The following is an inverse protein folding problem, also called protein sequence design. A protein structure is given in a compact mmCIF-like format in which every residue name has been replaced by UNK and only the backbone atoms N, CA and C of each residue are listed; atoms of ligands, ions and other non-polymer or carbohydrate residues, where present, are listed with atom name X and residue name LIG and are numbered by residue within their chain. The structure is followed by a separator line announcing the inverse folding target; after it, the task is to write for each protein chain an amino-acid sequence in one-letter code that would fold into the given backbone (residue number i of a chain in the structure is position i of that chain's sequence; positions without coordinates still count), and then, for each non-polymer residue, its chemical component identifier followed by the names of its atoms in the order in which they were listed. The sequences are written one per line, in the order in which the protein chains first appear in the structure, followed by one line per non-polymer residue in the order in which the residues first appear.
data_IF_564622764514
#
_entry.id   IF_564622764514
#
_cell.length_a   1.000
_cell.length_b   1.000
_cell.length_c   1.000
_cell.angle_alpha   90.00
_cell.angle_beta   90.00
_cell.angle_gamma   90.00
#
_symmetry.space_group_name_H-M   'P 1'
#
loop_
_entity.id
_entity.type
_entity.pdbx_description
1 polymer ?
#
# COMPACT_ATOMS: atom_id res chain seq x y z
N UNK A 1 -12.20 0.79 20.42
CA UNK A 1 -11.85 1.53 19.58
C UNK A 1 -11.21 0.45 18.11
N UNK A 2 -10.55 -0.21 18.10
CA UNK A 2 -10.06 -1.42 17.06
C UNK A 2 -11.09 -1.91 16.45
N UNK A 3 -11.87 -2.65 17.71
CA UNK A 3 -12.95 -3.60 17.41
C UNK A 3 -14.14 -2.91 16.55
N UNK A 4 -14.82 -1.92 17.06
CA UNK A 4 -15.62 -0.94 16.53
C UNK A 4 -15.13 -0.84 15.39
N UNK A 5 -14.19 -0.32 15.00
CA UNK A 5 -13.46 0.19 13.56
C UNK A 5 -13.69 -1.27 12.70
N UNK A 6 -12.88 -2.05 12.90
CA UNK A 6 -13.08 -3.50 12.17
C UNK A 6 -14.41 -4.00 11.78
N UNK A 7 -15.56 -3.92 12.89
CA UNK A 7 -16.76 -4.56 12.47
C UNK A 7 -17.25 -3.77 11.96
N UNK A 8 -17.67 -2.27 12.11
CA UNK A 8 -18.16 -1.50 12.04
C UNK A 8 -17.88 -0.95 9.96
N UNK A 9 -16.67 -0.84 9.67
CA UNK A 9 -16.62 -0.23 8.67
C UNK A 9 -15.06 -0.93 7.98
N UNK A 10 -14.24 -1.47 8.51
CA UNK A 10 -13.62 -2.40 7.36
C UNK A 10 -14.14 -3.90 6.91
N UNK A 11 -15.28 -4.24 7.79
CA UNK A 11 -15.96 -5.60 7.33
C UNK A 11 -14.78 -6.55 7.71
N UNK A 12 -13.81 -6.56 8.42
CA UNK A 12 -12.64 -7.46 8.75
C UNK A 12 -13.00 -8.94 8.45
N UNK A 13 -14.38 -8.96 8.88
CA UNK A 13 -14.68 -10.60 9.23
C UNK A 13 -15.18 -10.98 8.10
N UNK A 14 -15.69 -10.04 6.90
CA UNK A 14 -15.97 -10.15 5.27
C UNK A 14 -14.79 -10.08 4.87
N UNK A 15 -13.91 -9.51 4.89
CA UNK A 15 -12.59 -8.63 3.98
C UNK A 15 -11.63 -8.74 5.07
N UNK A 16 -10.82 -10.29 5.23
CA UNK A 16 -9.59 -10.38 6.20
C UNK A 16 -8.32 -9.44 5.56
N UNK A 17 -8.55 -9.36 4.65
CA UNK A 17 -7.05 -8.68 4.15
C UNK A 17 -7.33 -7.74 2.70
N UNK A 18 -6.61 -6.54 2.91
CA UNK A 18 -6.24 -5.77 2.01
C UNK A 18 -5.29 -6.87 1.08
N UNK A 19 -5.49 -6.24 -0.24
CA UNK A 19 -3.87 -6.79 -1.27
C UNK A 19 -3.73 -5.71 -1.86
N UNK A 20 -2.39 -5.59 -1.89
CA UNK A 20 -1.73 -4.88 -3.44
C UNK A 20 -1.28 -5.95 -4.63
N UNK A 21 -1.57 -6.11 -5.72
CA UNK A 21 -0.92 -6.78 -6.93
C UNK A 21 -0.78 -5.41 -8.18
N UNK A 22 0.94 -5.47 -8.08
CA UNK A 22 1.56 -4.43 -9.04
C UNK A 22 2.82 -5.01 -9.74
N UNK A 23 3.30 -3.94 -10.57
CA UNK A 23 4.92 -4.39 -10.67
C UNK A 23 5.54 -2.99 -10.50
N UNK A 24 7.00 -2.70 -10.72
CA UNK A 24 7.67 -1.66 -11.12
C UNK A 24 7.26 -1.14 -12.35
N UNK A 25 7.21 0.07 -13.10
CA UNK A 25 7.15 0.25 -14.09
C UNK A 25 8.15 0.68 -14.84
N UNK A 26 8.07 -0.14 -16.30
CA UNK A 26 9.45 -0.51 -16.94
C UNK A 26 10.50 1.03 -17.20
N UNK A 27 9.74 1.93 -16.92
CA UNK A 27 10.45 3.19 -17.29
C UNK A 27 11.55 4.13 -16.13
N UNK A 28 11.42 2.74 -14.91
CA UNK A 28 12.12 3.06 -13.85
C UNK A 28 13.45 2.13 -13.97
N UNK A 29 14.83 2.88 -14.28
CA UNK A 29 15.85 2.18 -14.10
C UNK A 29 16.35 1.70 -12.56
N UNK A 30 16.33 0.45 -12.59
CA UNK A 30 16.81 0.07 -11.33
C UNK A 30 18.18 -0.64 -11.34
N UNK A 31 19.14 -0.50 -10.85
CA UNK A 31 19.86 -1.12 -10.93
C UNK A 31 20.87 -2.13 -9.51
N UNK A 32 20.16 -3.28 -9.55
CA UNK A 32 19.98 -4.64 -8.51
C UNK A 32 20.91 -4.83 -7.92
N UNK A 33 22.41 -4.56 -9.05
CA UNK A 33 23.74 -5.24 -8.90
C UNK A 33 24.71 -3.84 -7.96
N UNK A 34 23.71 -2.81 -8.26
CA UNK A 34 25.08 -1.86 -7.71
C UNK A 34 24.17 -1.01 -6.32
N UNK A 35 24.96 -0.90 -5.20
CA UNK A 35 24.28 0.27 -3.96
C UNK A 35 23.94 1.28 -4.49
N UNK A 36 22.77 2.03 -4.29
CA UNK A 36 22.02 3.09 -4.37
C UNK A 36 21.06 3.78 -4.08
N UNK A 37 20.24 4.16 -3.62
CA UNK A 37 18.79 4.50 -4.13
C UNK A 37 18.09 4.93 -5.13
N UNK A 38 16.95 3.94 -5.61
CA UNK A 38 16.22 4.92 -6.38
C UNK A 38 15.03 5.12 -6.20
N UNK A 39 14.67 5.93 -7.19
CA UNK A 39 12.99 6.23 -7.23
C UNK A 39 12.49 5.38 -8.10
N UNK A 40 10.98 4.96 -7.76
CA UNK A 40 10.49 4.13 -8.21
C UNK A 40 8.65 4.62 -8.66
N UNK A 41 8.22 4.36 -9.82
CA UNK A 41 6.67 4.06 -10.35
C UNK A 41 6.16 2.53 -10.21
N UNK A 42 5.63 2.54 -9.53
CA UNK A 42 4.77 1.53 -9.08
C UNK A 42 3.11 1.33 -9.36
N UNK A 43 3.00 0.65 -10.74
CA UNK A 43 1.26 0.76 -10.91
C UNK A 43 0.46 -0.94 -10.68
N UNK A 44 -0.33 -0.82 -10.03
CA UNK A 44 -1.18 -2.03 -9.45
C UNK A 44 -2.45 -2.36 -9.29
N UNK A 45 -2.80 -3.07 -8.82
CA UNK A 45 -4.22 -2.77 -8.41
C UNK A 45 -4.63 -3.55 -6.65
N UNK A 46 -4.78 -2.36 -6.43
CA UNK A 46 -5.23 -2.08 -4.93
C UNK A 46 -6.67 -2.71 -4.11
N UNK A 47 -6.67 -3.84 -3.70
CA UNK A 47 -7.98 -4.02 -3.34
C UNK A 47 -8.23 -3.67 -1.71
N UNK A 48 -8.96 -3.35 -1.45
CA UNK A 48 -9.37 -2.79 -0.23
C UNK A 48 -11.11 -3.26 0.55
N UNK A 49 -11.30 -3.81 1.57
CA UNK A 49 -12.83 -3.99 1.57
C UNK A 49 -13.56 -4.79 0.23
N UNK A 50 -13.26 -5.11 -0.43
CA UNK A 50 -13.77 -6.19 -0.79
C UNK A 50 -13.44 -5.33 -2.83
N UNK A 51 -13.39 -4.12 -2.82
CA UNK A 51 -13.40 -3.18 -4.12
C UNK A 51 -11.50 -3.23 -4.08
N UNK A 52 -11.72 -3.04 -5.65
CA UNK A 52 -10.33 -3.17 -6.62
C UNK A 52 -10.40 -1.84 -7.21
N UNK A 53 -9.39 -1.18 -7.49
CA UNK A 53 -9.02 0.16 -7.80
C UNK A 53 -7.85 -0.03 -8.70
N UNK A 54 -7.33 0.61 -10.07
CA UNK A 54 -5.85 0.33 -10.15
C UNK A 54 -5.29 1.78 -9.25
N UNK A 55 -4.05 1.67 -9.16
CA UNK A 55 -3.56 2.85 -8.28
C UNK A 55 -1.53 3.03 -8.97
N UNK A 56 -1.16 3.61 -9.17
CA UNK A 56 0.29 4.15 -9.64
C UNK A 56 0.70 4.79 -8.20
N UNK A 57 1.82 4.69 -7.66
CA UNK A 57 2.28 4.92 -6.09
C UNK A 57 3.98 5.15 -6.76
N UNK A 58 3.94 6.47 -5.96
CA UNK A 58 5.70 6.04 -6.32
C UNK A 58 6.16 5.48 -5.18
N UNK A 59 7.89 5.17 -4.87
CA UNK A 59 8.68 4.71 -3.65
C UNK A 59 9.91 4.87 -4.33
N UNK A 60 10.51 4.47 -3.30
CA UNK A 60 12.16 4.42 -3.12
C UNK A 60 12.67 2.67 -3.26
N UNK A 61 13.51 2.25 -3.63
CA UNK A 61 14.26 1.14 -3.28
C UNK A 61 15.96 1.55 -3.25
N UNK A 62 16.31 0.90 -2.02
CA UNK A 62 17.47 1.23 -2.09
C UNK A 62 18.31 0.12 -1.89
N UNK A 63 19.11 -0.26 -2.64
CA UNK A 63 19.87 -1.61 -2.94
C UNK A 63 21.11 -1.33 -1.66
N UNK A 64 21.73 -2.08 -1.24
CA UNK A 64 22.47 -1.99 -0.12
C UNK A 64 22.95 -3.47 0.13
N UNK A 65 24.31 -4.01 -0.27
CA UNK A 65 25.16 -5.41 0.53
C UNK A 65 24.03 -6.08 -0.04
N UNK A 66 23.56 -6.41 -1.04
CA UNK A 66 22.48 -7.69 -2.01
C UNK A 66 21.52 -7.47 -1.07
N UNK A 67 21.09 -6.78 -0.46
CA UNK A 67 19.69 -6.33 0.30
C UNK A 67 19.23 -5.46 -0.51
N UNK A 68 17.57 -4.82 -0.56
CA UNK A 68 16.37 -4.26 -0.51
C UNK A 68 15.72 -3.62 0.15
N UNK A 69 15.52 -2.61 0.45
CA UNK A 69 14.69 -1.63 1.31
C UNK A 69 13.92 -0.95 0.20
N UNK A 70 12.56 -1.20 0.07
CA UNK A 70 11.36 -0.51 -0.34
C UNK A 70 10.42 0.16 0.53
N UNK A 71 10.35 0.91 0.23
CA UNK A 71 9.72 2.19 0.73
C UNK A 71 8.49 2.94 -0.22
N UNK A 72 7.53 3.36 0.79
CA UNK A 72 6.62 3.69 -0.68
C UNK A 72 5.54 4.30 0.65
N UNK A 73 5.17 5.99 0.62
CA UNK A 73 3.96 6.66 1.51
C UNK A 73 2.98 7.17 0.52
N UNK A 74 1.43 6.48 0.48
CA UNK A 74 0.15 7.25 -0.39
C UNK A 74 -0.70 7.27 0.35
N UNK A 75 -1.49 8.12 -0.12
CA UNK A 75 -3.16 8.69 0.54
C UNK A 75 -3.90 7.26 0.27
N UNK A 76 -5.02 7.42 0.26
CA UNK A 76 -6.34 6.51 -0.20
C UNK A 76 -7.68 7.00 0.41
N UNK A 77 -8.65 7.87 -0.04
CA UNK A 77 -9.81 7.79 0.35
C UNK A 77 -10.82 6.60 0.59
N UNK A 78 -11.38 6.53 1.74
CA UNK A 78 -11.67 5.04 2.53
C UNK A 78 -13.43 5.01 1.54
N UNK A 79 -13.66 6.24 1.08
CA UNK A 79 -14.85 6.30 0.30
C UNK A 79 -14.86 5.10 -1.03
N UNK A 80 -13.18 5.34 -1.76
CA UNK A 80 -13.29 4.80 -3.12
C UNK A 80 -13.24 3.98 -3.03
N UNK A 81 -13.32 3.03 -1.74
CA UNK A 81 -13.34 1.60 -1.44
C UNK A 81 -14.65 1.00 -0.71
N UNK A 82 -15.48 1.94 -0.70
CA UNK A 82 -16.64 1.89 -0.38
C UNK A 82 -17.00 1.53 1.08
N UNK A 83 -16.27 1.91 2.10
CA UNK A 83 -16.02 2.60 3.41
C UNK A 83 -17.22 3.12 3.43
N UNK A 84 -18.29 3.54 3.96
CA UNK A 84 -18.96 4.31 4.70
C UNK A 84 -18.91 5.12 6.01
N UNK A 85 -18.75 5.85 5.90
CA UNK A 85 -18.51 7.07 7.62
C UNK A 85 -19.44 7.75 8.06
N UNK A 86 -20.68 7.37 8.92
CA UNK A 86 -21.70 7.90 8.95
C UNK A 86 -21.43 9.48 9.58
N UNK A 87 -21.86 10.33 9.36
CA UNK A 87 -22.07 11.67 9.49
C UNK A 87 -21.96 12.27 10.88
N UNK A 88 -22.43 11.29 11.72
CA UNK A 88 -22.26 11.37 13.30
C UNK A 88 -20.66 11.70 14.13
N UNK A 89 -19.95 10.96 13.03
CA UNK A 89 -18.46 10.09 13.71
C UNK A 89 -17.41 10.50 12.65
N UNK A 90 -17.89 11.66 11.85
CA UNK A 90 -17.19 11.38 10.60
C UNK A 90 -15.99 12.73 10.92
N UNK A 91 -15.92 13.38 11.87
CA UNK A 91 -15.07 14.17 12.88
C UNK A 91 -14.08 12.85 13.71
N UNK A 92 -14.16 11.80 13.90
CA UNK A 92 -13.49 10.98 14.81
C UNK A 92 -12.90 10.05 13.89
N UNK A 93 -13.60 10.21 12.47
CA UNK A 93 -13.00 8.71 11.85
C UNK A 93 -12.00 9.81 10.61
N UNK A 94 -11.06 9.24 9.82
CA UNK A 94 -9.87 10.30 8.82
C UNK A 94 -10.47 9.31 7.75
N UNK A 95 -11.25 10.84 6.77
CA UNK A 95 -11.68 10.43 5.24
C UNK A 95 -10.21 9.73 4.21
N UNK A 96 -9.06 10.10 4.58
CA UNK A 96 -7.99 9.74 3.77
C UNK A 96 -7.01 9.15 4.77
N UNK A 97 -6.62 7.73 4.38
CA UNK A 97 -5.23 7.13 5.31
C UNK A 97 -4.48 7.00 4.28
N UNK A 98 -3.43 7.33 5.25
CA UNK A 98 -1.96 7.36 4.63
C UNK A 98 -1.69 5.63 4.78
N UNK A 99 -1.28 4.93 4.21
CA UNK A 99 -0.65 3.87 3.94
C UNK A 99 0.94 4.11 3.65
N UNK A 100 1.33 3.78 4.87
CA UNK A 100 3.56 3.15 4.54
C UNK A 100 3.84 2.19 4.42
N UNK A 101 4.40 1.81 3.27
CA UNK A 101 4.91 0.40 3.43
C UNK A 101 6.25 0.53 3.37
N UNK A 102 6.93 0.09 4.73
CA UNK A 102 8.66 -0.27 4.62
C UNK A 102 8.70 -1.94 5.14
N UNK A 103 9.51 -2.28 3.95
CA UNK A 103 9.94 -3.86 3.50
C UNK A 103 11.04 -4.07 2.88
N UNK A 104 11.93 -5.31 3.79
CA UNK A 104 13.32 -5.15 3.41
C UNK A 104 13.14 -6.89 2.50
N UNK A 105 13.43 -6.66 1.31
CA UNK A 105 13.23 -7.84 0.54
C UNK A 105 14.67 -8.12 0.26
N UNK A 106 14.69 -9.73 0.21
CA UNK A 106 16.16 -10.61 -0.14
C UNK A 106 15.97 -11.24 -0.97
N UNK A 107 17.21 -12.01 -1.78
CA UNK A 107 17.31 -12.18 -2.91
C UNK A 107 16.92 -13.97 -2.54
N UNK A 108 15.70 -14.37 -3.59
CA UNK A 108 15.38 -15.94 -3.13
C UNK A 108 16.43 -16.61 -3.75
N UNK A 109 17.12 -16.81 -3.02
CA UNK A 109 17.90 -18.14 -2.90
C UNK A 109 17.29 -19.46 -3.60
N UNK A 110 17.59 -20.04 -4.82
CA UNK A 110 17.07 -21.30 -5.20
C UNK A 110 18.26 -22.69 -4.96
#
# INVERSE_FOLDING_TARGET
MQEHFNENYMESSTYPKATFKGKIDESTPVDWGRDGQYEVSVSGDLTIHGVTKPVTVTGTMEVKDGQILAQSTFVVAVADYGIEIPAVVADNIAKEVEITVDVVLQALNK
#
